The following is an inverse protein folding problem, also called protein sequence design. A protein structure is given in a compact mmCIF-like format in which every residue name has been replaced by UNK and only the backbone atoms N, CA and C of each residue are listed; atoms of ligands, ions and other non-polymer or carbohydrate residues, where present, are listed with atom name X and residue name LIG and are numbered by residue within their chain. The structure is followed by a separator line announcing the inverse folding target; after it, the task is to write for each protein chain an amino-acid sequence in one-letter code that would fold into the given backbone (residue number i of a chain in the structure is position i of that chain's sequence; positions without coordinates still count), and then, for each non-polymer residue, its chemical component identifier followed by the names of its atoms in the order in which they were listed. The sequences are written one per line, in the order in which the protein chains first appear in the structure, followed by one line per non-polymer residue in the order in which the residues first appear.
data_IF_079144508116
#
_entry.id   IF_079144508116
#
_cell.length_a   1.000
_cell.length_b   1.000
_cell.length_c   1.000
_cell.angle_alpha   90.00
_cell.angle_beta   90.00
_cell.angle_gamma   90.00
#
_symmetry.space_group_name_H-M   'P 1'
#
loop_
_entity.id
_entity.type
_entity.pdbx_description
1 polymer ?
#
# COMPACT_ATOMS: atom_id res chain seq x y z
N UNK A 1 8.42 -25.20 29.82
CA UNK A 1 7.17 -23.86 29.91
C UNK A 1 7.19 -23.75 31.57
N UNK A 2 7.88 -22.51 32.04
CA UNK A 2 7.63 -21.91 32.98
C UNK A 2 6.36 -21.80 33.55
N UNK A 3 6.11 -21.84 34.94
CA UNK A 3 4.80 -21.56 35.85
C UNK A 3 4.50 -20.80 35.99
N UNK A 4 3.38 -20.21 35.12
CA UNK A 4 2.33 -18.90 35.17
C UNK A 4 2.38 -18.15 36.47
N UNK A 5 2.81 -18.80 37.43
CA UNK A 5 2.88 -18.04 38.88
C UNK A 5 4.46 -17.49 39.40
N UNK A 6 4.96 -17.65 38.69
CA UNK A 6 6.21 -17.28 38.41
C UNK A 6 6.71 -16.39 38.05
N UNK A 7 5.64 -16.06 36.60
CA UNK A 7 5.61 -14.76 35.56
C UNK A 7 5.50 -13.67 36.24
N UNK A 8 4.75 -13.16 37.26
CA UNK A 8 4.18 -11.90 37.67
C UNK A 8 4.37 -11.65 39.41
N UNK A 9 4.30 -10.16 39.30
CA UNK A 9 4.76 -9.81 40.73
C UNK A 9 3.48 -8.65 40.64
N UNK A 10 3.18 -8.46 41.89
CA UNK A 10 1.89 -7.47 42.26
C UNK A 10 2.99 -6.10 42.67
N UNK A 11 2.54 -5.04 41.98
CA UNK A 11 3.20 -3.48 42.62
C UNK A 11 1.71 -3.45 44.31
N UNK A 12 3.16 -2.17 44.22
CA UNK A 12 1.77 -1.53 45.66
C UNK A 12 0.35 -1.00 45.56
N UNK A 13 -1.10 -1.17 45.50
CA UNK A 13 -1.76 -0.84 45.53
C UNK A 13 -2.06 0.61 45.20
N UNK A 14 -2.67 1.12 44.20
CA UNK A 14 -2.87 2.67 44.08
C UNK A 14 -4.69 2.97 45.38
N UNK A 15 -4.40 4.61 45.41
CA UNK A 15 -5.78 4.72 46.35
C UNK A 15 -7.13 4.48 45.82
N UNK A 16 -7.48 4.18 44.78
CA UNK A 16 -8.42 3.32 44.32
C UNK A 16 -8.73 1.72 44.47
N UNK A 17 -7.30 1.28 45.15
CA UNK A 17 -7.21 -0.70 45.79
C UNK A 17 -6.91 -0.90 43.94
N UNK A 18 -6.59 -0.42 43.18
CA UNK A 18 -6.15 -1.31 41.65
C UNK A 18 -4.56 -1.67 42.64
N UNK A 19 -4.41 -2.98 41.79
CA UNK A 19 -2.93 -3.51 42.37
C UNK A 19 -2.42 -3.76 40.73
N UNK A 20 -1.22 -3.04 40.38
CA UNK A 20 -0.71 -3.19 39.58
C UNK A 20 0.17 -4.64 39.37
N UNK A 21 0.27 -4.78 38.37
CA UNK A 21 0.65 -6.59 38.05
C UNK A 21 1.26 -6.35 36.91
N UNK A 22 3.32 -6.63 37.04
CA UNK A 22 4.14 -6.89 36.33
C UNK A 22 4.63 -8.13 36.15
N UNK A 23 4.74 -8.10 34.54
CA UNK A 23 4.77 -9.68 34.16
C UNK A 23 6.48 -9.69 33.51
N UNK A 24 7.09 -10.79 33.88
CA UNK A 24 8.56 -11.10 33.52
C UNK A 24 9.52 -10.01 33.74
N UNK A 25 9.19 -9.65 35.04
CA UNK A 25 10.11 -8.27 35.45
C UNK A 25 9.96 -6.93 34.67
N UNK A 26 9.19 -6.70 33.66
CA UNK A 26 8.76 -5.10 33.55
C UNK A 26 8.45 -3.87 34.23
N UNK A 27 9.18 -2.90 33.70
CA UNK A 27 8.93 -1.65 34.69
C UNK A 27 7.51 -1.07 34.77
N UNK A 28 7.21 -1.11 33.62
CA UNK A 28 5.90 -0.79 33.05
C UNK A 28 4.97 -1.91 33.70
N UNK A 29 3.82 -1.75 34.27
CA UNK A 29 2.34 -3.25 34.96
C UNK A 29 1.74 -3.27 33.11
N UNK A 30 1.44 -4.51 32.94
CA UNK A 30 0.52 -5.60 32.30
C UNK A 30 -0.72 -5.25 32.32
N UNK A 31 -1.47 -4.61 33.50
CA UNK A 31 -2.59 -3.99 34.04
C UNK A 31 -2.68 -4.19 35.43
N UNK A 32 -4.34 -3.95 35.58
CA UNK A 32 -4.73 -3.79 37.52
C UNK A 32 -5.45 -4.87 37.39
N UNK A 33 -5.17 -5.46 38.90
CA UNK A 33 -6.21 -6.19 39.65
C UNK A 33 -7.03 -4.87 40.91
N UNK A 34 -8.55 -5.95 40.20
CA UNK A 34 -9.29 -4.86 42.08
C UNK A 34 -10.36 -5.60 42.18
N UNK A 35 -10.40 -5.57 43.56
CA UNK A 35 -11.67 -6.07 43.73
C UNK A 35 -12.57 -5.61 43.81
N UNK A 36 -14.00 -6.23 42.94
CA UNK A 36 -15.26 -5.88 42.63
C UNK A 36 -16.64 -6.36 43.41
N UNK A 37 -16.76 -5.44 44.31
CA UNK A 37 -17.81 -5.65 45.20
C UNK A 37 -17.94 -7.34 46.11
N UNK A 38 -18.93 -7.72 45.89
CA UNK A 38 -19.37 -9.02 47.19
C UNK A 38 -20.13 -9.98 45.91
N UNK A 39 -19.48 -9.85 44.77
CA UNK A 39 -19.79 -11.09 43.79
C UNK A 39 -19.21 -12.40 43.57
N UNK A 40 -19.35 -13.70 43.04
CA UNK A 40 -18.91 -15.17 43.20
C UNK A 40 -17.70 -14.74 42.37
N UNK A 41 -17.69 -13.76 41.54
CA UNK A 41 -16.46 -13.55 40.92
C UNK A 41 -15.62 -11.85 41.30
N UNK A 42 -15.09 -11.73 42.12
CA UNK A 42 -14.97 -10.30 42.84
C UNK A 42 -14.13 -9.93 42.50
N UNK A 43 -13.10 -10.16 41.66
CA UNK A 43 -11.77 -9.86 41.29
C UNK A 43 -11.97 -9.57 39.54
N UNK A 44 -11.64 -8.14 39.56
CA UNK A 44 -11.29 -7.99 38.06
C UNK A 44 -10.39 -7.43 37.89
N UNK A 45 -9.60 -7.89 36.42
CA UNK A 45 -8.67 -7.97 35.51
C UNK A 45 -8.63 -6.71 34.09
N UNK A 46 -8.21 -5.62 34.40
CA UNK A 46 -8.00 -4.86 33.64
C UNK A 46 -6.75 -4.63 32.76
N UNK A 47 -6.73 -4.99 31.40
CA UNK A 47 -5.46 -5.01 30.80
C UNK A 47 -4.84 -3.34 30.63
N UNK A 48 -3.66 -3.26 30.31
CA UNK A 48 -2.77 -1.33 30.21
C UNK A 48 -3.37 -1.45 28.67
N UNK A 49 -4.03 -0.13 28.83
CA UNK A 49 -4.74 0.61 27.71
C UNK A 49 -5.76 0.47 27.01
N UNK A 50 -6.72 -0.93 27.64
CA UNK A 50 -8.07 -1.31 27.50
C UNK A 50 -9.25 -0.15 27.94
N UNK A 51 -9.06 0.97 28.77
CA UNK A 51 -9.85 2.08 28.95
C UNK A 51 -11.19 1.66 29.72
N UNK A 52 -11.57 0.54 30.34
CA UNK A 52 -12.35 0.03 31.02
C UNK A 52 -12.91 -1.26 30.77
N UNK A 53 -12.26 -2.00 29.74
CA UNK A 53 -12.61 -3.09 29.47
C UNK A 53 -11.65 -4.35 30.34
N UNK A 54 -12.45 -5.14 30.78
CA UNK A 54 -12.09 -6.16 31.79
C UNK A 54 -12.82 -7.07 32.12
N UNK A 55 -11.60 -8.28 32.88
CA UNK A 55 -13.16 -9.83 33.18
C UNK A 55 -12.40 -10.04 34.45
N UNK A 56 -13.83 -10.31 34.69
CA UNK A 56 -13.85 -11.17 36.34
C UNK A 56 -13.59 -12.37 36.34
N UNK A 57 -13.16 -12.27 37.90
CA UNK A 57 -12.36 -14.09 38.14
C UNK A 57 -12.97 -13.87 39.49
N UNK A 58 -12.80 -15.58 40.16
CA UNK A 58 -13.09 -15.83 41.15
C UNK A 58 -11.67 -15.43 42.83
N UNK A 59 -10.32 -15.66 41.88
CA UNK A 59 -9.38 -14.91 42.77
C UNK A 59 -8.34 -14.22 42.46
N UNK A 60 -7.77 -13.62 43.56
CA UNK A 60 -7.19 -12.39 42.59
C UNK A 60 -5.52 -12.54 41.84
N UNK A 61 -5.14 -14.29 41.74
CA UNK A 61 -3.81 -14.61 41.22
C UNK A 61 -4.60 -15.20 40.18
N UNK A 62 -6.37 -15.49 39.77
CA UNK A 62 -6.57 -15.83 38.36
C UNK A 62 -7.19 -14.90 37.41
N UNK A 63 -6.81 -13.94 37.97
CA UNK A 63 -7.23 -12.07 37.26
C UNK A 63 -5.69 -11.35 37.15
N UNK A 64 -4.39 -11.96 37.71
CA UNK A 64 -3.28 -11.91 37.20
C UNK A 64 -2.78 -12.53 36.72
N UNK A 65 -2.77 -14.26 36.17
CA UNK A 65 -2.99 -14.91 35.46
C UNK A 65 -3.37 -14.97 34.09
N UNK A 66 -4.74 -13.99 33.86
CA UNK A 66 -4.98 -13.39 33.12
C UNK A 66 -4.61 -12.26 32.29
N UNK A 67 -3.88 -12.05 32.92
CA UNK A 67 -2.99 -10.21 32.34
C UNK A 67 -1.78 -10.85 31.77
N UNK A 68 -1.22 -12.12 32.47
CA UNK A 68 -0.06 -13.01 31.67
C UNK A 68 -0.28 -13.29 30.42
N UNK A 69 -1.45 -14.11 30.27
CA UNK A 69 -1.81 -14.62 28.82
C UNK A 69 -2.37 -13.51 27.83
N UNK A 70 -2.42 -12.13 28.64
CA UNK A 70 -2.83 -11.39 27.72
C UNK A 70 -1.53 -10.78 26.98
N UNK A 71 -0.58 -10.88 28.23
CA UNK A 71 0.85 -10.70 27.47
C UNK A 71 1.09 -11.17 26.46
N UNK A 72 1.00 -12.59 26.91
CA UNK A 72 1.53 -13.86 26.03
C UNK A 72 1.32 -13.64 24.36
N UNK A 73 -0.29 -13.41 24.61
CA UNK A 73 -1.13 -13.24 22.96
C UNK A 73 -0.65 -12.22 22.55
N UNK A 74 -0.81 -11.25 23.22
CA UNK A 74 -0.58 -9.84 22.58
C UNK A 74 1.13 -9.91 21.84
N UNK A 75 2.06 -10.90 22.49
CA UNK A 75 3.39 -11.18 21.64
C UNK A 75 3.22 -12.63 20.60
N UNK A 76 2.88 -12.53 20.80
CA UNK A 76 2.26 -13.76 19.86
C UNK A 76 1.66 -13.41 18.60
N UNK A 77 0.89 -12.15 18.88
CA UNK A 77 -0.11 -11.59 17.82
C UNK A 77 1.26 -10.71 17.11
N UNK A 78 1.61 -10.02 18.15
CA UNK A 78 3.08 -9.19 17.33
C UNK A 78 4.48 -9.80 16.63
N UNK A 79 5.14 -11.08 17.24
CA UNK A 79 5.71 -11.71 16.32
C UNK A 79 5.18 -12.58 14.77
N UNK A 80 3.87 -12.65 15.15
CA UNK A 80 2.86 -13.19 13.97
C UNK A 80 2.93 -12.18 12.82
N UNK A 81 2.70 -11.20 13.32
CA UNK A 81 2.62 -9.59 12.54
C UNK A 81 4.14 -9.72 11.90
N UNK A 82 5.59 -9.55 12.90
CA UNK A 82 6.80 -9.49 12.49
C UNK A 82 6.65 -10.39 11.30
N UNK A 83 6.90 -11.67 11.70
CA UNK A 83 6.90 -12.79 10.44
C UNK A 83 6.27 -13.19 9.30
N UNK A 84 5.07 -11.91 9.52
CA UNK A 84 4.40 -11.89 7.57
C UNK A 84 4.94 -10.64 7.40
N UNK A 85 4.96 -9.53 7.85
CA UNK A 85 5.95 -8.50 7.27
C UNK A 85 7.18 -8.82 6.59
N UNK A 86 8.18 -9.94 7.47
CA UNK A 86 9.33 -10.41 6.79
C UNK A 86 9.16 -11.11 5.42
N UNK A 87 7.92 -12.31 5.52
CA UNK A 87 7.55 -12.62 4.38
C UNK A 87 6.73 -11.83 2.97
N UNK A 88 6.42 -10.85 3.51
CA UNK A 88 6.15 -9.84 2.12
C UNK A 88 6.98 -9.35 1.81
N UNK A 89 8.14 -8.93 2.47
CA UNK A 89 9.33 -8.10 2.17
C UNK A 89 10.05 -9.28 0.79
N UNK A 90 9.97 -10.33 0.86
CA UNK A 90 10.44 -11.21 -0.45
C UNK A 90 10.04 -11.52 -1.66
N UNK A 91 10.62 -11.13 -2.47
CA UNK A 91 9.78 -11.24 -3.82
C UNK A 91 9.72 -12.82 -4.02
N UNK A 92 8.61 -13.78 -4.50
CA UNK A 92 8.54 -15.03 -5.05
C UNK A 92 9.51 -15.04 -6.30
N UNK A 93 10.28 -16.47 -6.01
CA UNK A 93 11.54 -16.14 -7.49
C UNK A 93 10.80 -16.14 -8.95
N UNK A 94 11.64 -15.32 -9.25
CA UNK A 94 11.07 -15.15 -10.80
C UNK A 94 10.38 -13.51 -11.11
N UNK A 95 10.19 -12.59 -9.81
CA UNK A 95 9.72 -11.90 -9.40
C UNK A 95 10.43 -10.95 -8.61
N UNK A 96 10.40 -9.13 -9.00
CA UNK A 96 10.86 -8.24 -8.06
C UNK A 96 9.69 -7.02 -8.03
N UNK A 97 10.15 -6.56 -7.08
CA UNK A 97 9.36 -5.58 -6.63
C UNK A 97 9.85 -3.92 -7.00
N UNK A 98 8.80 -3.97 -7.85
CA UNK A 98 8.83 -2.62 -8.37
C UNK A 98 7.96 -1.16 -7.22
N UNK A 99 8.37 -0.20 -8.14
CA UNK A 99 7.21 0.90 -7.04
C UNK A 99 6.43 1.32 -8.23
N UNK A 100 4.98 2.29 -7.76
CA UNK A 100 4.16 2.56 -8.59
C UNK A 100 5.02 3.35 -9.95
N UNK A 101 5.71 4.37 -9.22
CA UNK A 101 6.26 5.58 -10.49
C UNK A 101 7.31 4.77 -11.29
N UNK A 102 7.72 3.60 -11.28
CA UNK A 102 8.39 3.06 -12.18
C UNK A 102 7.58 1.91 -12.93
N UNK A 103 6.60 1.67 -12.49
CA UNK A 103 5.17 0.94 -13.64
C UNK A 103 4.31 1.99 -14.50
N UNK A 104 4.65 3.05 -13.62
CA UNK A 104 4.14 4.59 -14.44
C UNK A 104 4.80 5.27 -15.42
N UNK A 105 6.21 4.72 -15.22
CA UNK A 105 7.53 5.22 -16.12
C UNK A 105 7.58 4.24 -16.94
N UNK A 106 7.65 3.20 -16.61
CA UNK A 106 8.03 1.63 -17.86
C UNK A 106 6.72 1.41 -18.85
N UNK A 107 5.88 2.04 -18.00
CA UNK A 107 4.47 1.97 -18.79
C UNK A 107 4.33 -0.23 -18.61
N UNK A 108 4.54 -0.83 -17.50
CA UNK A 108 3.93 -1.90 -16.91
C UNK A 108 2.54 -2.35 -17.01
N UNK A 109 2.22 -3.09 -17.56
CA UNK A 109 0.83 -3.33 -17.77
C UNK A 109 0.33 -4.57 -16.77
N UNK A 110 1.53 -5.71 -16.78
CA UNK A 110 1.52 -6.60 -15.78
C UNK A 110 2.18 -6.69 -14.59
N UNK A 111 1.09 -6.56 -13.77
CA UNK A 111 1.73 -6.76 -12.36
C UNK A 111 1.26 -7.06 -11.31
N UNK A 112 1.61 -7.83 -9.70
CA UNK A 112 0.50 -8.41 -9.23
C UNK A 112 0.37 -7.55 -7.36
N UNK A 113 -0.58 -6.33 -7.80
CA UNK A 113 -0.28 -5.44 -6.63
C UNK A 113 -0.38 -6.25 -5.38
N UNK A 114 -0.85 -5.93 -4.52
CA UNK A 114 -1.20 -6.00 -3.15
C UNK A 114 -2.33 -6.63 -3.33
N UNK A 115 -2.37 -7.78 -2.27
CA UNK A 115 -3.45 -8.60 -2.38
C UNK A 115 -5.01 -8.11 -1.51
N UNK A 116 -5.78 -8.19 -2.29
CA UNK A 116 -6.86 -7.62 -1.41
C UNK A 116 -7.31 -8.36 -0.26
N UNK A 117 -7.19 -7.84 0.78
CA UNK A 117 -7.73 -8.56 2.38
C UNK A 117 -9.02 -8.75 2.10
N UNK A 118 -9.51 -9.80 2.62
CA UNK A 118 -11.03 -10.17 2.66
C UNK A 118 -11.80 -9.57 3.66
N UNK A 119 -12.14 -8.41 2.72
CA UNK A 119 -13.28 -7.54 3.85
C UNK A 119 -14.23 -8.49 4.92
N UNK A 120 -13.62 -8.70 5.90
CA UNK A 120 -14.34 -9.31 7.21
C UNK A 120 -15.38 -8.43 7.59
N UNK A 121 -16.60 -8.98 7.96
CA UNK A 121 -17.49 -8.16 8.48
C UNK A 121 -17.38 -8.36 9.91
N UNK A 122 -17.41 -7.10 10.84
CA UNK A 122 -17.44 -7.56 12.11
C UNK A 122 -15.62 -6.74 12.96
N UNK A 123 -14.92 -6.27 11.86
CA UNK A 123 -13.57 -5.78 12.70
C UNK A 123 -12.75 -6.81 12.91
N UNK A 124 -12.97 -8.06 13.04
CA UNK A 124 -11.71 -9.08 13.17
C UNK A 124 -11.43 -10.28 11.75
N UNK A 125 -10.71 -9.86 11.33
CA UNK A 125 -10.38 -9.52 9.72
C UNK A 125 -8.69 -8.71 9.56
N UNK A 126 -7.99 -9.69 8.59
CA UNK A 126 -6.44 -9.19 8.07
C UNK A 126 -6.62 -7.50 7.74
N UNK A 127 -6.30 -6.83 8.55
CA UNK A 127 -6.31 -5.18 7.71
C UNK A 127 -5.40 -4.79 7.01
N UNK A 128 -4.33 -5.80 7.22
CA UNK A 128 -2.94 -5.58 6.38
C UNK A 128 -2.88 -6.95 5.16
N UNK A 129 -2.68 -6.36 3.70
CA UNK A 129 -2.13 -7.38 2.89
C UNK A 129 -1.13 -8.13 3.25
N UNK A 130 -0.86 -9.27 3.71
CA UNK A 130 0.19 -10.17 3.70
C UNK A 130 0.32 -10.73 2.61
N UNK A 131 0.19 -10.59 1.16
CA UNK A 131 0.35 -11.18 0.19
C UNK A 131 0.25 -9.96 -1.04
N UNK A 132 0.92 -10.42 -1.78
CA UNK A 132 0.80 -10.26 -3.34
C UNK A 132 -0.21 -10.70 -4.32
N UNK A 133 -1.34 -10.10 -4.97
CA UNK A 133 -2.61 -10.94 -5.87
C UNK A 133 -1.34 -12.47 -6.32
N UNK A 134 -2.18 -13.29 -6.05
CA UNK A 134 -2.01 -14.84 -6.82
C UNK A 134 -1.40 -14.62 -8.47
N UNK A 135 -2.31 -14.23 -9.33
CA UNK A 135 -2.15 -13.73 -10.77
C UNK A 135 -1.62 -12.51 -10.49
N UNK A 136 -1.44 -12.05 -12.05
CA UNK A 136 -0.81 -10.90 -12.62
C UNK A 136 -2.06 -9.92 -13.26
N UNK A 137 -3.16 -8.96 -12.74
CA UNK A 137 -3.58 -8.06 -13.07
C UNK A 137 -2.82 -7.43 -14.69
N UNK A 138 -4.07 -7.09 -15.37
CA UNK A 138 -3.74 -6.38 -16.73
C UNK A 138 -3.90 -5.23 -15.82
N UNK A 139 -3.39 -3.69 -15.64
CA UNK A 139 -3.17 -2.61 -15.14
C UNK A 139 -3.80 -1.48 -16.66
N UNK A 140 -4.84 -0.68 -16.45
CA UNK A 140 -5.59 0.01 -17.25
C UNK A 140 -5.50 1.38 -16.18
N UNK A 141 -5.47 1.72 -15.66
CA UNK A 141 -4.93 2.90 -14.87
C UNK A 141 -4.86 2.69 -12.99
N UNK A 142 -3.68 3.62 -13.39
CA UNK A 142 -3.00 4.03 -12.04
C UNK A 142 -3.67 5.38 -10.89
N UNK A 143 -4.04 5.59 -10.44
CA UNK A 143 -4.63 6.87 -9.44
C UNK A 143 -3.51 7.20 -8.30
N UNK A 144 -3.15 8.26 -8.23
CA UNK A 144 -2.20 8.51 -7.01
C UNK A 144 -3.01 9.82 -6.21
N UNK A 145 -3.83 9.88 -5.13
CA UNK A 145 -4.11 10.41 -4.33
C UNK A 145 -3.44 11.79 -3.54
N UNK A 146 -3.31 12.45 -2.74
CA UNK A 146 -2.72 13.37 -2.47
C UNK A 146 -2.78 13.00 -0.35
N UNK A 147 -3.48 12.13 -0.26
CA UNK A 147 -3.33 11.66 1.08
C UNK A 147 -2.15 10.02 0.98
N UNK A 148 -1.40 10.03 0.05
CA UNK A 148 -0.65 8.65 -0.21
C UNK A 148 -1.44 7.28 -0.76
N UNK A 149 -3.12 7.61 -1.05
CA UNK A 149 -3.63 6.07 -1.05
C UNK A 149 -3.35 6.00 -2.85
N UNK A 150 -3.08 4.79 -3.18
CA UNK A 150 -3.19 4.82 -4.72
C UNK A 150 -4.32 4.11 -5.09
N UNK A 151 -5.04 4.19 -6.15
CA UNK A 151 -6.16 3.29 -6.46
C UNK A 151 -5.44 2.71 -7.84
N UNK A 152 -5.80 1.29 -8.33
CA UNK A 152 -5.16 0.86 -9.58
C UNK A 152 -6.89 -0.04 -10.31
N UNK A 153 -6.70 0.38 -11.21
CA UNK A 153 -7.64 -0.53 -12.00
C UNK A 153 -7.14 -1.31 -13.01
N UNK A 154 -8.20 -2.61 -13.39
CA UNK A 154 -7.52 -3.06 -14.33
C UNK A 154 -8.53 -4.51 -15.01
N UNK A 155 -8.16 -5.15 -15.21
CA UNK A 155 -8.33 -7.17 -15.55
C UNK A 155 -7.62 -7.60 -14.64
N UNK A 156 -8.65 -8.86 -14.24
CA UNK A 156 -7.86 -9.61 -13.65
C UNK A 156 -7.85 -11.49 -14.98
N UNK A 157 -7.39 -11.83 -15.08
CA UNK A 157 -7.02 -13.44 -16.17
C UNK A 157 -8.58 -13.64 -16.10
N UNK A 158 -8.97 -14.36 -16.79
CA UNK A 158 -10.46 -14.77 -16.80
C UNK A 158 -11.61 -13.81 -17.20
N UNK A 159 -12.70 -14.38 -17.56
CA UNK A 159 -14.17 -13.23 -17.74
C UNK A 159 -14.88 -12.80 -16.24
N UNK A 160 -13.53 -12.36 -15.59
CA UNK A 160 -13.57 -11.66 -14.22
C UNK A 160 -14.16 -10.10 -14.15
N UNK A 161 -15.24 -9.53 -13.45
CA UNK A 161 -15.49 -8.17 -13.16
C UNK A 161 -14.19 -6.84 -13.53
N UNK A 162 -14.27 -5.90 -13.56
CA UNK A 162 -13.33 -4.88 -13.67
C UNK A 162 -12.46 -4.82 -12.57
N UNK A 163 -10.87 -5.04 -12.15
CA UNK A 163 -10.14 -5.18 -10.85
C UNK A 163 -10.26 -3.50 -10.71
N UNK A 164 -10.92 -3.56 -9.18
CA UNK A 164 -10.49 -2.45 -8.58
C UNK A 164 -9.50 -2.37 -7.35
N UNK A 165 -8.14 -1.58 -7.05
CA UNK A 165 -8.23 -1.68 -5.33
C UNK A 165 -7.72 -0.29 -5.25
N UNK A 166 -8.13 0.24 -3.95
CA UNK A 166 -7.42 0.83 -3.23
C UNK A 166 -6.73 0.68 -2.36
N UNK A 167 -5.39 0.96 -1.78
CA UNK A 167 -4.38 0.90 -1.26
C UNK A 167 -4.11 1.92 -0.73
N UNK A 168 -4.13 1.46 0.97
CA UNK A 168 -3.61 3.22 1.89
C UNK A 168 -2.23 3.14 1.18
N UNK A 169 -1.95 4.24 2.42
CA UNK A 169 -0.58 4.80 1.87
C UNK A 169 0.90 3.54 2.52
N UNK A 170 0.53 3.01 3.22
CA UNK A 170 1.57 1.88 3.71
C UNK A 170 1.10 0.59 2.69
N UNK A 171 0.29 0.26 2.34
CA UNK A 171 0.29 -0.57 1.01
C UNK A 171 0.69 -0.26 -0.12
N UNK A 172 0.35 1.59 -0.92
CA UNK A 172 0.90 1.63 -1.69
C UNK A 172 2.48 1.94 -1.79
N UNK A 173 3.25 2.33 -0.37
CA UNK A 173 4.13 1.97 -0.61
C UNK A 173 5.59 0.69 -0.41
N UNK A 174 4.79 -0.57 -0.69
CA UNK A 174 4.78 -1.86 -0.79
C UNK A 174 5.62 -1.98 -2.16
N UNK A 175 4.61 -0.78 -3.79
CA UNK A 175 4.59 -1.18 -4.74
C UNK A 175 3.74 -2.36 -5.19
N UNK A 176 4.20 -2.89 -5.89
CA UNK A 176 3.63 -4.51 -6.94
C UNK A 176 5.01 -5.36 -6.98
N UNK A 177 4.52 -6.69 -7.81
CA UNK A 177 4.97 -6.94 -8.21
C UNK A 177 5.03 -7.46 -9.64
N UNK A 178 6.71 -7.55 -10.10
CA UNK A 178 6.59 -7.65 -12.19
C UNK A 178 7.49 -8.58 -12.62
N UNK A 179 7.25 -9.46 -12.97
CA UNK A 179 8.16 -10.48 -13.67
C UNK A 179 9.82 -9.85 -13.64
N UNK A 180 10.70 -10.66 -13.09
CA UNK A 180 12.08 -9.98 -13.36
C UNK A 180 12.93 -10.08 -14.33
N UNK A 181 12.17 -10.12 -15.42
CA UNK A 181 12.51 -9.77 -16.69
C UNK A 181 11.34 -9.45 -17.43
N UNK A 182 10.84 -8.49 -17.01
CA UNK A 182 9.79 -7.91 -17.60
C UNK A 182 10.17 -7.45 -19.06
N UNK A 183 9.88 -6.85 -19.32
CA UNK A 183 10.33 -6.29 -20.98
C UNK A 183 10.30 -5.08 -20.80
N UNK A 184 10.95 -4.16 -21.79
CA UNK A 184 10.81 -3.08 -21.31
C UNK A 184 11.24 -1.70 -22.98
N UNK A 185 10.08 -0.54 -23.12
CA UNK A 185 10.16 -0.16 -24.08
C UNK A 185 11.55 0.28 -23.94
N UNK A 186 12.32 0.68 -24.98
CA UNK A 186 13.44 1.35 -25.24
C UNK A 186 13.92 2.15 -26.35
N UNK A 187 12.84 2.57 -27.85
CA UNK A 187 13.22 2.89 -28.61
C UNK A 187 12.38 2.91 -30.01
N UNK A 188 11.68 3.27 -30.75
CA UNK A 188 11.16 3.11 -31.83
C UNK A 188 12.20 2.88 -33.15
N UNK A 189 11.89 2.15 -33.68
CA UNK A 189 12.96 1.31 -34.72
C UNK A 189 12.85 0.53 -35.68
N UNK A 190 13.56 -0.33 -36.79
CA UNK A 190 13.28 -1.46 -37.34
C UNK A 190 13.89 -2.42 -36.17
N UNK A 191 12.89 -3.87 -36.70
CA UNK A 191 13.28 -5.07 -35.40
C UNK A 191 13.92 -5.93 -37.06
N UNK A 192 15.03 -5.81 -35.57
CA UNK A 192 16.37 -7.10 -36.24
C UNK A 192 15.90 -8.22 -36.62
N UNK A 193 14.51 -8.72 -35.88
CA UNK A 193 13.77 -10.12 -36.12
C UNK A 193 13.30 -10.12 -37.34
N UNK A 194 12.20 -9.14 -37.88
CA UNK A 194 10.96 -9.10 -38.69
C UNK A 194 11.05 -7.89 -39.51
N UNK A 195 12.12 -7.01 -39.38
CA UNK A 195 12.39 -5.80 -40.42
C UNK A 195 11.50 -4.86 -40.74
N UNK A 196 10.27 -5.18 -39.44
CA UNK A 196 8.94 -4.05 -39.24
C UNK A 196 9.61 -3.16 -38.36
N UNK A 197 9.29 -1.87 -39.01
CA UNK A 197 9.24 -0.36 -38.01
C UNK A 197 8.24 -0.52 -37.08
N UNK A 198 8.71 -0.26 -35.53
CA UNK A 198 7.66 0.04 -34.72
C UNK A 198 8.40 0.16 -33.11
N UNK A 199 7.59 0.41 -32.43
CA UNK A 199 8.50 0.29 -30.76
C UNK A 199 9.09 -1.31 -30.89
N UNK A 200 10.17 -0.72 -29.63
CA UNK A 200 11.58 -2.11 -29.71
C UNK A 200 11.75 -2.37 -28.53
N UNK A 201 11.13 -3.67 -27.77
CA UNK A 201 11.57 -4.32 -26.53
C UNK A 201 12.71 -4.41 -26.34
N UNK A 202 13.75 -4.81 -25.01
CA UNK A 202 14.34 -5.27 -24.54
C UNK A 202 13.57 -6.14 -23.83
N UNK A 203 14.07 -7.65 -23.29
CA UNK A 203 13.80 -8.50 -22.95
C UNK A 203 15.37 -9.16 -22.71
N UNK A 204 15.83 -9.06 -21.56
CA UNK A 204 16.91 -9.36 -21.04
C UNK A 204 18.03 -8.89 -22.16
N UNK A 205 18.97 -9.62 -22.76
CA UNK A 205 19.45 -9.27 -24.04
C UNK A 205 19.27 -9.52 -24.97
N UNK A 206 17.99 -9.34 -25.10
CA UNK A 206 17.41 -9.74 -26.84
C UNK A 206 16.28 -7.93 -26.65
N UNK A 207 16.61 -7.60 -28.33
CA UNK A 207 15.85 -6.30 -28.65
C UNK A 207 15.03 -7.18 -30.13
N UNK A 208 13.68 -6.92 -30.09
CA UNK A 208 12.66 -6.61 -30.75
C UNK A 208 11.72 -6.01 -30.65
N UNK A 209 10.46 -5.99 -31.63
CA UNK A 209 9.31 -5.31 -31.99
C UNK A 209 8.23 -6.14 -30.98
N UNK A 210 7.06 -5.32 -30.80
CA UNK A 210 6.17 -5.67 -30.25
C UNK A 210 5.50 -7.46 -30.36
N UNK A 211 5.68 -7.89 -31.74
CA UNK A 211 5.26 -9.06 -32.23
C UNK A 211 6.41 -10.03 -31.96
N UNK A 212 7.75 -9.76 -32.21
CA UNK A 212 8.95 -10.60 -31.95
C UNK A 212 8.73 -10.96 -30.25
N UNK A 213 9.08 -9.92 -29.65
CA UNK A 213 8.96 -9.84 -28.27
C UNK A 213 8.04 -10.54 -27.46
N UNK A 214 7.06 -10.54 -27.68
CA UNK A 214 5.65 -11.35 -27.34
C UNK A 214 5.92 -12.59 -27.72
N UNK A 215 5.90 -12.97 -28.89
CA UNK A 215 6.10 -14.46 -29.16
C UNK A 215 7.28 -15.15 -28.47
N UNK A 216 8.39 -14.59 -28.54
CA UNK A 216 9.72 -14.89 -27.31
C UNK A 216 9.13 -15.10 -26.00
N UNK A 217 8.54 -14.57 -25.42
CA UNK A 217 8.17 -14.57 -24.12
C UNK A 217 6.66 -15.02 -24.03
N UNK A 218 6.06 -15.95 -25.02
CA UNK A 218 4.54 -16.43 -25.03
C UNK A 218 3.85 -15.80 -24.02
N UNK A 219 3.27 -14.64 -24.69
CA UNK A 219 2.38 -13.33 -24.21
C UNK A 219 1.57 -13.12 -25.10
N UNK A 220 0.84 -12.31 -25.33
CA UNK A 220 0.05 -11.25 -26.15
C UNK A 220 0.98 -10.02 -26.10
N UNK A 221 1.47 -9.43 -27.76
CA UNK A 221 1.41 -7.67 -27.75
C UNK A 221 1.05 -7.05 -27.04
N UNK A 222 -0.46 -7.09 -26.28
CA UNK A 222 -1.57 -6.13 -25.90
C UNK A 222 -0.67 -6.20 -24.14
N UNK A 223 -0.04 -7.29 -23.97
CA UNK A 223 0.61 -7.56 -22.42
C UNK A 223 1.93 -6.89 -22.23
N UNK A 224 2.74 -6.15 -23.08
CA UNK A 224 3.92 -5.75 -23.37
C UNK A 224 3.53 -4.31 -22.46
N UNK A 225 4.93 -3.73 -22.50
CA UNK A 225 4.73 -1.90 -21.82
C UNK A 225 4.05 -1.20 -22.65
N UNK A 226 3.72 -0.44 -22.07
CA UNK A 226 2.43 1.08 -23.16
C UNK A 226 3.40 1.74 -23.87
N UNK A 227 3.95 1.83 -24.96
CA UNK A 227 4.40 2.97 -25.69
C UNK A 227 4.00 4.41 -25.17
N UNK A 228 4.46 5.45 -25.09
CA UNK A 228 3.99 6.57 -25.44
C UNK A 228 3.15 7.26 -26.39
N UNK A 229 2.11 7.31 -26.62
CA UNK A 229 1.86 7.42 -28.15
C UNK A 229 2.20 9.38 -28.23
N UNK A 230 2.07 9.99 -27.44
CA UNK A 230 1.91 11.50 -27.20
C UNK A 230 2.88 11.86 -26.36
N UNK A 231 3.74 11.68 -25.64
CA UNK A 231 4.49 12.57 -24.49
C UNK A 231 5.48 13.56 -24.97
N UNK A 232 5.13 14.55 -24.52
CA UNK A 232 5.90 15.37 -25.10
C UNK A 232 6.94 15.48 -23.75
N UNK A 233 6.28 14.67 -22.79
CA UNK A 233 7.41 14.08 -21.77
C UNK A 233 8.50 14.84 -20.58
N UNK A 234 8.48 16.22 -20.53
CA UNK A 234 9.48 16.84 -19.99
C UNK A 234 9.21 16.63 -18.51
N UNK A 235 7.97 16.84 -18.47
CA UNK A 235 7.40 17.04 -16.84
C UNK A 235 6.86 15.71 -16.23
N UNK A 236 7.77 14.95 -15.20
CA UNK A 236 7.14 14.11 -13.92
C UNK A 236 7.26 14.83 -13.14
N UNK A 237 5.44 15.02 -12.96
CA UNK A 237 4.60 15.69 -11.88
C UNK A 237 4.87 14.82 -10.31
N UNK A 238 4.62 15.33 -9.57
CA UNK A 238 4.54 14.73 -8.22
C UNK A 238 3.41 15.16 -7.34
N UNK A 239 2.78 14.89 -6.53
CA UNK A 239 1.89 15.38 -5.82
C UNK A 239 2.61 16.29 -4.75
N UNK A 240 2.18 17.22 -4.67
CA UNK A 240 2.73 18.65 -3.72
C UNK A 240 3.24 19.46 -4.91
N UNK A 241 3.90 18.97 -5.81
CA UNK A 241 4.83 20.01 -6.72
C UNK A 241 3.32 20.95 -7.10
N UNK A 242 4.01 22.19 -7.48
CA UNK A 242 3.49 23.34 -8.37
C UNK A 242 3.21 23.50 -9.57
N UNK A 243 2.58 23.88 -9.79
CA UNK A 243 2.35 24.00 -11.30
C UNK A 243 1.63 25.97 -11.48
N UNK A 244 2.14 26.41 -12.77
CA UNK A 244 1.84 27.32 -12.84
C UNK A 244 1.19 27.52 -14.01
N UNK A 245 -0.45 28.42 -14.05
CA UNK A 245 -1.00 28.39 -15.23
C UNK A 245 -0.45 29.82 -15.64
N UNK A 246 0.09 29.62 -17.09
CA UNK A 246 -0.09 30.55 -18.20
C UNK A 246 -1.43 31.30 -18.51
N UNK A 247 -1.47 32.29 -18.15
CA UNK A 247 -3.12 33.11 -18.01
C UNK A 247 -3.33 32.78 -19.93
N UNK A 248 -4.55 31.90 -20.12
CA UNK A 248 -4.92 31.71 -21.70
C UNK A 248 -5.59 32.93 -21.99
N UNK A 249 -5.33 34.40 -21.44
CA UNK A 249 -5.80 35.54 -21.99
C UNK A 249 -4.80 36.60 -21.66
N UNK A 250 -5.12 36.76 -23.27
CA UNK A 250 -3.44 37.99 -23.17
C UNK A 250 -3.95 38.99 -22.94
N UNK A 251 -4.75 39.44 -21.43
CA UNK A 251 -4.60 41.14 -20.60
C UNK A 251 -3.05 41.25 -19.52
N UNK A 252 -2.82 41.77 -19.58
CA UNK A 252 -1.70 42.33 -19.49
C UNK A 252 -1.10 42.30 -17.88
N UNK A 253 -2.53 42.64 -17.09
CA UNK A 253 -1.92 42.42 -15.67
C UNK A 253 -2.45 41.61 -14.51
N UNK A 254 -2.82 39.94 -14.87
CA UNK A 254 -2.85 38.96 -13.84
C UNK A 254 -1.73 38.50 -13.47
N UNK A 255 -0.80 38.05 -12.14
CA UNK A 255 -0.23 37.88 -12.09
C UNK A 255 -0.46 36.29 -11.68
N UNK A 256 0.56 35.63 -12.79
CA UNK A 256 -0.02 33.81 -12.84
C UNK A 256 -0.09 33.19 -11.64
N UNK A 257 -1.00 32.13 -11.66
CA UNK A 257 -1.67 31.56 -10.61
C UNK A 257 -1.08 30.53 -10.35
N UNK A 258 -0.66 30.17 -9.22
CA UNK A 258 0.11 29.08 -8.76
C UNK A 258 -1.01 28.02 -7.87
N UNK A 259 -0.65 26.98 -8.37
CA UNK A 259 -1.35 25.90 -8.13
C UNK A 259 -0.18 24.50 -7.44
N UNK A 260 -1.32 23.30 -6.32
CA UNK A 260 -0.82 22.21 -5.93
C UNK A 260 -0.64 21.38 -6.95
N UNK A 261 -0.17 20.38 -6.75
CA UNK A 261 -0.80 18.70 -7.18
C UNK A 261 -1.43 18.28 -6.47
N UNK A 262 -2.31 17.51 -6.47
CA UNK A 262 -3.56 16.33 -5.29
C UNK A 262 -3.71 15.72 -5.70
N UNK A 263 -3.60 15.27 -7.17
CA UNK A 263 -4.07 13.79 -7.72
C UNK A 263 -2.99 13.72 -8.88
N UNK A 264 -2.69 12.57 -9.52
CA UNK A 264 -2.36 12.24 -10.39
C UNK A 264 -2.82 11.06 -10.75
N UNK A 265 -3.45 10.87 -12.48
CA UNK A 265 -3.69 9.51 -13.15
C UNK A 265 -3.11 9.52 -14.11
N UNK A 266 -2.77 8.14 -14.37
CA UNK A 266 -2.26 7.60 -15.06
C UNK A 266 -2.83 6.79 -16.11
N UNK A 267 -3.25 6.59 -17.39
CA UNK A 267 -3.68 5.61 -18.25
C UNK A 267 -2.93 4.92 -19.00
N UNK A 268 -2.68 3.65 -18.05
CA UNK A 268 -1.52 2.73 -18.73
C UNK A 268 -1.54 2.18 -20.03
N UNK A 269 -2.44 1.91 -20.10
CA UNK A 269 -2.65 1.73 -21.73
C UNK A 269 -2.90 2.87 -23.20
N UNK A 270 -2.98 4.03 -22.92
CA UNK A 270 -2.36 5.03 -23.81
C UNK A 270 -1.16 5.64 -23.24
N UNK A 271 -0.34 5.43 -22.12
CA UNK A 271 0.32 6.00 -21.58
C UNK A 271 -0.10 7.40 -20.94
N UNK A 272 -1.23 8.53 -21.11
CA UNK A 272 -1.66 9.37 -20.61
C UNK A 272 -1.74 9.44 -19.01
N UNK A 273 -1.24 10.93 -19.04
CA UNK A 273 -0.97 11.15 -17.83
C UNK A 273 -2.03 12.74 -17.09
N UNK A 274 -3.08 12.45 -16.69
CA UNK A 274 -3.39 13.92 -15.88
C UNK A 274 -3.19 14.20 -14.26
N UNK A 275 -3.19 15.80 -14.36
CA UNK A 275 -2.89 16.10 -12.75
C UNK A 275 -4.54 16.95 -12.28
N UNK A 276 -4.23 16.71 -11.33
CA UNK A 276 -5.33 17.46 -10.97
C UNK A 276 -4.57 18.79 -10.00
N UNK A 277 -5.43 19.68 -9.99
CA UNK A 277 -4.27 20.73 -9.31
C UNK A 277 -5.31 21.65 -8.24
N UNK A 278 -4.88 22.16 -7.30
CA UNK A 278 -5.40 22.97 -6.53
C UNK A 278 -4.95 24.12 -6.21
N UNK A 279 -5.22 25.58 -7.02
CA UNK A 279 -5.41 26.53 -6.67
C UNK A 279 -5.95 27.46 -5.41
N UNK A 280 -6.73 27.12 -5.07
CA UNK A 280 -7.15 27.84 -3.38
C UNK A 280 -8.45 28.54 -3.99
N UNK A 281 -8.71 28.27 -4.98
CA UNK A 281 -10.01 29.00 -5.33
C UNK A 281 -11.35 28.07 -4.42
N UNK A 282 -11.98 28.88 -4.83
CA UNK A 282 -13.88 28.79 -4.14
C UNK A 282 -14.50 27.37 -4.69
N UNK A 283 -13.99 27.49 -6.27
CA UNK A 283 -14.35 26.10 -6.80
C UNK A 283 -13.01 24.86 -7.35
N UNK A 284 -13.21 23.97 -7.30
CA UNK A 284 -12.14 23.39 -6.94
C UNK A 284 -11.85 22.26 -8.16
N UNK A 285 -10.35 21.86 -7.98
CA UNK A 285 -9.55 20.55 -8.78
C UNK A 285 -9.87 20.49 -10.20
N UNK A 286 -8.85 20.75 -10.99
CA UNK A 286 -9.30 20.96 -12.53
C UNK A 286 -8.06 19.78 -13.06
N UNK A 287 -8.65 18.97 -13.73
CA UNK A 287 -7.98 17.80 -14.55
C UNK A 287 -7.22 18.43 -15.78
N UNK A 288 -5.84 18.53 -15.67
CA UNK A 288 -5.22 19.07 -16.98
C UNK A 288 -4.59 17.68 -17.31
N UNK A 289 -3.85 17.64 -18.89
CA UNK A 289 -2.61 17.33 -19.23
C UNK A 289 -1.31 17.37 -18.54
N UNK A 290 -0.71 16.54 -18.69
CA UNK A 290 0.47 16.65 -17.75
C UNK A 290 1.70 17.37 -18.39
N UNK A 291 1.54 18.19 -19.52
CA UNK A 291 1.87 19.39 -20.24
C UNK A 291 2.37 20.98 -19.80
N UNK A 292 1.92 21.12 -18.89
CA UNK A 292 1.80 22.02 -18.17
C UNK A 292 3.15 22.36 -17.74
N UNK A 293 3.94 23.75 -17.97
CA UNK A 293 5.65 23.93 -17.97
C UNK A 293 5.62 23.84 -15.82
N UNK A 294 6.52 23.58 -15.68
CA UNK A 294 7.09 23.60 -14.13
C UNK A 294 7.28 24.96 -13.98
N UNK A 295 7.43 25.39 -12.38
CA UNK A 295 8.10 26.41 -12.08
C UNK A 295 9.02 26.03 -11.37
N UNK A 296 10.35 26.92 -11.88
CA UNK A 296 11.28 26.51 -11.61
C UNK A 296 11.62 27.07 -9.93
#
# INVERSE_FOLDING_TARGET
MSDIKTRYRYGKPDDKGRTPVHVDGAAEPAGHVQKRGRSSLPWWAEGAGDGTAGTSHARKYEAAERLVRMVDSRATVAAEIERRRARSAQAPAGWRFVSWTEIEREGYRQARPVHRAPYIYGGEGERYPDSFADQPVTLTRIVRLHNGCVVVSGTEPGDRPPYVLLMDRAHAELGALVREHEPRHVATGECTGCETDGPLYQAGTRLGCATCTAADLGLSPADLPAVATDDDGAVWWAIGDTVRRAGEIQDEDHEPETGRVIEIETFVDERTRRIAVDFGDRWPVRWHSAGLAPVA
#
